data_IF_187905552319
#
_entry.id   IF_187905552319
#
_cell.length_a   1.000
_cell.length_b   1.000
_cell.length_c   1.000
_cell.angle_alpha   90.00
_cell.angle_beta   90.00
_cell.angle_gamma   90.00
#
_symmetry.space_group_name_H-M   'P 1'
#
loop_
_entity.id
_entity.type
_entity.pdbx_description
1 polymer ?
#
# COMPACT_ATOMS: atom_id res chain seq x y z
N UNK A 1 -25.21 -7.58 28.74
CA UNK A 1 -25.75 -6.80 27.68
C UNK A 1 -26.66 -6.64 27.06
N UNK A 2 -27.29 -5.03 26.98
CA UNK A 2 -28.68 -4.60 27.59
C UNK A 2 -29.57 -5.26 26.42
N UNK A 3 -30.68 -5.96 26.63
CA UNK A 3 -31.70 -6.09 25.65
C UNK A 3 -31.48 -7.62 24.58
N UNK A 4 -30.31 -8.22 24.61
CA UNK A 4 -30.10 -9.20 23.54
C UNK A 4 -29.68 -10.66 23.90
N UNK A 5 -31.10 -11.69 23.39
CA UNK A 5 -31.43 -12.53 23.61
C UNK A 5 -30.12 -13.69 23.48
N UNK A 6 -29.55 -14.66 24.55
CA UNK A 6 -28.29 -15.09 24.35
C UNK A 6 -28.50 -15.80 23.38
N UNK A 7 -29.30 -16.65 22.87
CA UNK A 7 -29.32 -17.63 22.22
C UNK A 7 -29.31 -17.39 21.09
N UNK A 8 -29.44 -16.59 20.07
CA UNK A 8 -29.95 -15.56 18.97
C UNK A 8 -28.96 -14.83 19.11
N UNK A 9 -27.57 -14.67 20.03
CA UNK A 9 -26.20 -13.96 19.67
C UNK A 9 -25.72 -14.19 18.90
N UNK A 10 -24.87 -13.62 18.07
CA UNK A 10 -23.98 -14.00 17.19
C UNK A 10 -22.49 -13.31 17.68
N UNK A 11 -21.15 -13.66 17.42
CA UNK A 11 -20.12 -13.08 17.77
C UNK A 11 -19.93 -11.63 16.71
N UNK A 12 -20.31 -11.59 15.76
CA UNK A 12 -20.59 -10.38 15.15
C UNK A 12 -21.57 -9.24 16.09
N UNK A 13 -22.32 -9.92 16.24
CA UNK A 13 -23.72 -9.05 17.15
C UNK A 13 -23.33 -8.20 18.48
N UNK A 14 -22.69 -9.83 18.90
CA UNK A 14 -22.21 -9.45 19.97
C UNK A 14 -20.42 -8.18 20.42
N UNK A 15 -20.19 -8.51 19.12
CA UNK A 15 -19.03 -7.18 19.15
C UNK A 15 -19.56 -6.08 18.41
N UNK A 16 -20.71 -5.69 17.45
CA UNK A 16 -21.07 -4.28 17.52
C UNK A 16 -21.57 -3.99 18.64
N UNK A 17 -22.72 -4.83 19.99
CA UNK A 17 -23.05 -4.15 21.13
C UNK A 17 -21.84 -3.51 21.55
N UNK A 18 -20.80 -4.30 22.20
CA UNK A 18 -19.54 -3.88 23.34
C UNK A 18 -19.01 -3.10 22.25
N UNK A 19 -18.94 -3.13 21.00
CA UNK A 19 -18.32 -1.87 20.23
C UNK A 19 -19.36 -0.31 20.56
N UNK A 20 -20.86 -0.63 20.75
CA UNK A 20 -21.67 0.54 20.64
C UNK A 20 -21.43 1.04 22.07
N UNK A 21 -21.46 0.33 23.14
CA UNK A 21 -21.08 0.30 24.38
C UNK A 21 -19.87 0.87 24.76
N UNK A 22 -18.63 0.50 23.94
CA UNK A 22 -17.40 1.70 24.39
C UNK A 22 -17.66 2.83 23.88
N UNK A 23 -18.14 2.80 22.74
CA UNK A 23 -18.36 4.38 22.04
C UNK A 23 -19.63 5.25 22.46
N UNK A 24 -20.05 4.68 24.07
CA UNK A 24 -20.56 5.36 24.72
C UNK A 24 -19.86 5.87 25.52
N UNK A 25 -18.52 5.89 25.96
CA UNK A 25 -18.10 5.85 26.73
C UNK A 25 -16.61 7.19 26.23
N UNK A 26 -16.95 8.38 27.13
CA UNK A 26 -16.16 9.74 26.71
C UNK A 26 -14.25 9.47 26.49
N UNK A 27 -14.46 8.81 27.49
CA UNK A 27 -12.72 8.27 27.84
C UNK A 27 -12.46 7.31 26.47
N UNK A 28 -13.46 6.49 26.25
CA UNK A 28 -13.08 5.53 24.92
C UNK A 28 -13.04 6.42 23.79
N UNK A 29 -13.78 7.26 23.00
CA UNK A 29 -13.85 7.96 22.69
C UNK A 29 -12.29 9.14 21.97
N UNK A 30 -11.90 9.59 23.73
CA UNK A 30 -10.42 10.48 23.62
C UNK A 30 -9.42 9.49 23.13
N UNK A 31 -9.48 8.09 23.73
CA UNK A 31 -8.47 7.16 23.35
C UNK A 31 -8.44 6.92 21.82
N UNK A 32 -9.69 6.82 21.20
CA UNK A 32 -9.27 6.77 19.87
C UNK A 32 -9.49 8.07 19.30
N UNK A 33 -9.05 8.77 19.52
CA UNK A 33 -8.81 10.55 19.08
C UNK A 33 -7.45 10.28 19.20
N UNK A 34 -6.63 9.99 18.36
CA UNK A 34 -4.95 9.84 18.43
C UNK A 34 -4.47 10.84 17.35
N UNK A 35 -3.77 11.91 18.21
CA UNK A 35 -3.43 13.09 17.25
C UNK A 35 -2.83 12.96 16.00
N UNK A 36 -1.90 12.01 16.19
CA UNK A 36 -0.90 11.56 15.00
C UNK A 36 -2.02 10.66 13.70
N UNK A 37 -2.93 9.93 14.19
CA UNK A 37 -3.92 8.92 13.21
C UNK A 37 -4.55 10.18 12.45
N UNK A 38 -5.07 11.77 13.10
CA UNK A 38 -5.38 12.74 12.34
C UNK A 38 -4.96 13.24 11.42
N UNK A 39 -3.05 13.67 12.14
CA UNK A 39 -2.59 14.13 10.85
C UNK A 39 -2.01 13.82 10.17
N UNK A 40 -2.09 12.64 10.05
CA UNK A 40 -1.65 11.89 8.80
C UNK A 40 -3.15 11.23 7.71
N UNK A 41 -4.43 11.42 8.59
CA UNK A 41 -5.36 11.01 7.66
C UNK A 41 -5.75 13.32 7.22
N UNK A 42 -5.36 14.01 7.85
CA UNK A 42 -5.22 15.38 7.06
C UNK A 42 -4.45 15.25 6.14
N UNK A 43 -3.14 14.64 6.21
CA UNK A 43 -2.11 14.57 5.15
C UNK A 43 -2.68 13.80 3.75
N UNK A 44 -3.22 12.63 4.18
CA UNK A 44 -3.77 11.68 2.94
C UNK A 44 -5.10 12.31 2.31
N UNK A 45 -6.01 12.84 3.08
CA UNK A 45 -7.10 13.93 2.33
C UNK A 45 -6.34 15.33 1.52
N UNK A 46 -5.65 15.77 1.75
CA UNK A 46 -5.02 16.73 1.27
C UNK A 46 -4.52 16.06 -0.11
N UNK A 47 -3.97 15.18 0.03
CA UNK A 47 -3.24 14.32 -1.39
C UNK A 47 -3.91 13.62 -2.15
N UNK A 48 -5.56 13.63 -1.76
CA UNK A 48 -6.90 12.90 -2.55
C UNK A 48 -7.57 14.19 -2.65
N UNK A 49 -7.22 15.17 -2.66
CA UNK A 49 -8.15 15.96 -3.03
C UNK A 49 -8.05 16.37 -4.85
N UNK A 50 -9.39 16.53 -5.14
CA UNK A 50 -10.13 16.58 -6.43
C UNK A 50 -9.25 17.71 -7.19
N UNK A 51 -9.15 18.20 -8.03
CA UNK A 51 -8.75 19.64 -9.21
C UNK A 51 -9.39 20.67 -8.64
N UNK A 52 -10.67 20.33 -7.83
CA UNK A 52 -11.60 21.85 -7.60
C UNK A 52 -11.68 21.80 -5.81
N UNK A 53 -10.18 20.82 -5.47
CA UNK A 53 -10.03 21.23 -4.24
C UNK A 53 -10.35 20.19 -3.30
N UNK A 54 -12.09 19.56 -3.64
CA UNK A 54 -12.96 18.83 -2.72
C UNK A 54 -11.73 17.40 -1.99
N UNK A 55 -11.63 17.38 -0.65
CA UNK A 55 -11.19 16.18 -0.12
C UNK A 55 -12.22 15.16 0.49
N UNK A 56 -11.71 14.16 -0.04
CA UNK A 56 -12.40 13.08 0.72
C UNK A 56 -12.87 12.81 1.95
N UNK A 57 -13.83 12.16 2.32
CA UNK A 57 -14.27 11.92 3.61
C UNK A 57 -12.98 10.73 4.50
N UNK A 58 -12.91 11.01 5.72
CA UNK A 58 -11.80 10.44 6.00
C UNK A 58 -12.21 8.47 5.92
N UNK A 59 -13.83 7.77 5.94
CA UNK A 59 -14.41 7.40 5.53
C UNK A 59 -14.21 6.58 4.64
N UNK A 60 -13.69 7.46 3.57
CA UNK A 60 -13.58 6.74 2.26
C UNK A 60 -11.93 6.65 2.34
N UNK A 61 -10.93 7.07 2.56
CA UNK A 61 -9.25 6.61 2.63
C UNK A 61 -9.39 5.71 3.24
N UNK A 62 -10.27 5.54 4.41
CA UNK A 62 -10.20 3.82 5.62
C UNK A 62 -10.74 2.95 4.88
N UNK A 63 -11.50 3.05 3.84
CA UNK A 63 -12.12 1.99 2.96
C UNK A 63 -11.28 1.93 1.64
N UNK A 64 -10.93 2.23 1.65
CA UNK A 64 -9.69 2.71 0.04
C UNK A 64 -8.71 1.85 0.43
N UNK A 65 -8.02 1.68 2.08
CA UNK A 65 -6.68 1.09 2.70
C UNK A 65 -7.05 -0.51 2.56
N UNK A 66 -8.55 -1.29 2.28
CA UNK A 66 -9.46 -2.26 2.69
C UNK A 66 -9.46 -2.97 0.94
N UNK A 67 -9.36 -1.89 -0.16
CA UNK A 67 -9.75 -2.57 -1.72
C UNK A 67 -8.88 -4.00 -1.83
N UNK A 68 -9.76 -4.31 -2.86
CA UNK A 68 -9.77 -5.72 -3.50
C UNK A 68 -8.12 -5.91 -4.40
N UNK A 69 -7.83 -4.42 -4.88
CA UNK A 69 -6.40 -4.72 -5.42
C UNK A 69 -5.57 -4.51 -4.34
N UNK A 70 -5.38 -4.39 -3.43
CA UNK A 70 -4.09 -4.55 -2.33
C UNK A 70 -4.27 -5.66 -1.58
N UNK A 71 -2.83 -6.26 -1.29
CA UNK A 71 -2.96 -7.55 -0.67
C UNK A 71 -2.82 -7.47 1.01
N UNK A 72 -3.32 -8.15 1.67
CA UNK A 72 -3.76 -8.85 3.04
C UNK A 72 -3.04 -7.76 3.80
N UNK A 73 -1.80 -8.10 3.52
CA UNK A 73 -0.67 -7.96 4.18
C UNK A 73 -0.01 -6.20 3.56
N UNK A 74 -0.50 -5.73 2.73
CA UNK A 74 -0.67 -4.11 2.20
C UNK A 74 -1.80 -3.48 2.57
N UNK A 75 -2.60 -3.92 3.34
CA UNK A 75 -3.81 -3.51 3.82
C UNK A 75 -3.55 -3.07 5.29
N UNK A 76 -3.27 -4.06 6.51
CA UNK A 76 -2.46 -3.77 7.31
C UNK A 76 -1.41 -2.94 7.45
N UNK A 77 -0.96 -2.92 6.22
CA UNK A 77 0.69 -1.85 6.53
C UNK A 77 -0.04 -0.02 6.21
N UNK A 78 -0.80 -0.44 5.43
CA UNK A 78 -1.19 1.17 5.10
C UNK A 78 -2.45 1.50 6.19
N UNK A 79 -3.01 0.58 7.04
CA UNK A 79 -3.62 1.00 8.09
C UNK A 79 -2.66 1.23 9.21
N UNK A 80 -1.62 0.50 9.49
CA UNK A 80 -0.67 0.63 10.76
C UNK A 80 -0.08 2.30 10.09
N UNK A 81 0.09 2.25 9.21
CA UNK A 81 0.98 3.57 8.38
C UNK A 81 -0.02 4.72 8.47
N UNK A 82 -1.44 5.07 8.63
CA UNK A 82 -2.13 6.05 8.81
C UNK A 82 -2.34 6.12 10.35
N UNK A 83 -2.38 5.25 11.12
CA UNK A 83 -2.34 5.33 12.56
C UNK A 83 -1.43 5.74 13.11
N UNK A 84 0.23 5.75 12.60
CA UNK A 84 1.26 6.01 12.97
C UNK A 84 1.60 5.24 14.27
N UNK A 85 1.54 2.92 13.82
CA UNK A 85 1.43 2.34 14.55
C UNK A 85 2.71 1.65 14.36
N UNK A 86 3.82 2.14 13.75
CA UNK A 86 4.77 1.43 13.67
C UNK A 86 6.11 2.15 14.86
N UNK A 87 7.08 0.48 14.88
CA UNK A 87 8.16 1.44 15.72
C UNK A 87 9.06 1.88 14.54
N UNK A 88 9.47 3.32 15.13
CA UNK A 88 9.84 3.79 14.04
C UNK A 88 10.70 5.34 14.79
N UNK A 89 12.17 5.77 14.83
CA UNK A 89 12.41 6.99 15.70
C UNK A 89 12.48 6.95 16.47
N UNK A 90 12.02 7.74 17.26
CA UNK A 90 11.95 8.14 18.88
C UNK A 90 11.68 6.77 19.87
N UNK A 91 10.72 6.20 19.30
CA UNK A 91 10.20 5.07 19.70
C UNK A 91 11.68 4.42 20.35
N UNK A 92 12.42 4.10 19.61
CA UNK A 92 13.62 3.04 20.11
C UNK A 92 14.70 3.74 21.03
N UNK A 93 14.31 5.05 20.83
CA UNK A 93 14.97 6.32 22.18
C UNK A 93 15.16 5.31 23.67
N UNK A 94 13.87 4.73 24.19
CA UNK A 94 13.58 4.25 25.54
C UNK A 94 13.95 3.06 24.88
N UNK A 95 14.73 1.83 24.09
CA UNK A 95 14.68 0.60 24.40
C UNK A 95 16.10 0.92 24.69
N UNK A 96 16.38 0.18 25.71
CA UNK A 96 18.15 0.00 25.84
C UNK A 96 18.77 -0.90 25.42
N UNK A 97 19.89 -0.51 24.54
CA UNK A 97 20.51 -1.62 23.74
C UNK A 97 19.89 -1.37 21.95
N UNK A 98 18.95 -0.84 21.77
CA UNK A 98 18.12 -0.17 20.74
C UNK A 98 18.55 0.82 20.01
N UNK A 99 18.67 1.73 20.36
CA UNK A 99 18.29 3.41 20.50
C UNK A 99 19.36 3.45 18.79
N UNK A 100 20.30 3.55 18.82
CA UNK A 100 20.84 3.13 17.08
C UNK A 100 19.78 2.64 15.91
N UNK A 101 18.66 1.99 16.49
CA UNK A 101 17.55 2.03 15.39
C UNK A 101 16.61 2.77 15.06
N UNK A 102 16.73 3.90 15.97
CA UNK A 102 15.87 5.47 15.65
C UNK A 102 16.89 6.25 15.26
N UNK A 103 17.54 6.05 14.39
CA UNK A 103 18.58 6.89 13.44
C UNK A 103 18.65 6.43 12.48
N UNK A 104 18.59 7.26 11.13
CA UNK A 104 19.16 6.37 10.01
C UNK A 104 20.85 7.11 9.69
N UNK A 105 21.43 5.82 9.63
CA UNK A 105 22.66 5.78 9.56
C UNK A 105 23.40 6.63 8.53
N UNK A 106 23.19 6.55 7.15
CA UNK A 106 23.39 7.49 5.98
C UNK A 106 22.57 8.86 5.93
N UNK A 107 21.54 9.22 7.03
CA UNK A 107 20.94 10.68 6.42
C UNK A 107 20.99 11.49 8.24
N UNK A 108 21.51 10.65 8.96
CA UNK A 108 21.70 11.19 10.67
C UNK A 108 20.23 11.75 10.99
N UNK A 109 19.37 11.69 10.69
CA UNK A 109 17.93 12.27 11.27
C UNK A 109 17.13 11.12 11.78
N UNK A 110 16.08 11.41 12.83
CA UNK A 110 15.33 10.34 13.41
C UNK A 110 14.49 9.29 11.98
N UNK A 111 14.30 8.49 11.92
CA UNK A 111 13.85 7.20 11.01
C UNK A 111 12.21 7.70 11.16
N UNK A 112 11.31 8.61 10.28
CA UNK A 112 9.97 8.30 9.95
C UNK A 112 9.57 7.67 8.95
N UNK A 113 8.22 7.54 9.12
CA UNK A 113 7.59 6.80 7.87
C UNK A 113 7.54 7.53 6.47
N UNK A 114 7.62 8.68 6.82
CA UNK A 114 7.96 9.69 5.82
C UNK A 114 9.64 9.43 5.29
N UNK A 115 10.29 9.35 6.01
CA UNK A 115 11.67 9.72 5.98
C UNK A 115 11.62 8.14 4.64
N UNK A 116 11.88 7.01 5.54
CA UNK A 116 11.70 5.57 5.18
C UNK A 116 11.20 5.56 3.37
N UNK A 117 9.90 5.98 3.23
CA UNK A 117 9.25 5.57 2.09
C UNK A 117 9.56 6.97 1.54
N UNK A 118 9.93 8.55 1.42
CA UNK A 118 9.99 9.40 0.78
C UNK A 118 11.18 10.00 0.63
N UNK A 119 12.38 9.96 1.97
CA UNK A 119 13.23 11.07 1.75
C UNK A 119 14.87 9.98 2.07
N UNK A 120 14.53 8.31 2.00
CA UNK A 120 15.86 7.94 2.62
C UNK A 120 16.92 7.93 1.80
N UNK A 121 18.20 8.35 1.91
CA UNK A 121 19.24 8.08 1.09
C UNK A 121 19.63 6.49 1.01
N UNK A 122 19.36 5.76 2.03
CA UNK A 122 19.61 4.72 1.79
C UNK A 122 19.10 3.86 0.76
N UNK A 123 20.29 2.81 -0.19
CA UNK A 123 19.31 2.39 -1.10
C UNK A 123 17.98 1.27 -0.49
N UNK A 124 17.98 1.32 -1.64
CA UNK A 124 15.77 0.19 -1.67
C UNK A 124 15.47 1.27 -1.97
N UNK A 125 14.99 2.89 -1.74
CA UNK A 125 14.20 3.61 -1.02
C UNK A 125 14.13 4.21 -2.55
N UNK A 126 15.22 5.11 -3.26
CA UNK A 126 14.93 5.37 -4.58
C UNK A 126 14.95 4.77 -5.83
N UNK A 127 15.87 2.99 -5.66
CA UNK A 127 15.79 2.18 -6.38
C UNK A 127 14.19 1.85 -6.89
N UNK A 128 13.46 1.65 -5.98
CA UNK A 128 11.90 1.22 -6.14
C UNK A 128 11.24 2.00 -6.37
N UNK A 129 11.41 3.67 -6.11
CA UNK A 129 10.30 4.67 -6.74
C UNK A 129 10.87 4.89 -8.39
N UNK A 130 12.26 4.42 -8.51
CA UNK A 130 13.07 5.01 -9.96
C UNK A 130 12.04 3.90 -11.17
N UNK A 131 12.31 2.38 -10.74
CA UNK A 131 11.32 1.24 -11.19
C UNK A 131 10.21 1.53 -10.96
N UNK A 132 9.38 1.87 -10.34
CA UNK A 132 8.25 2.38 -10.38
C UNK A 132 7.54 3.49 -11.37
N UNK A 133 8.06 4.00 -11.47
CA UNK A 133 8.59 5.76 -12.55
C UNK A 133 8.49 4.80 -13.73
N UNK A 134 9.11 4.01 -14.26
CA UNK A 134 9.86 3.90 -15.18
C UNK A 134 8.64 2.77 -15.57
N UNK A 135 8.02 2.06 -15.07
CA UNK A 135 6.78 1.54 -15.48
C UNK A 135 5.63 2.21 -15.71
N UNK A 136 5.63 3.53 -14.78
CA UNK A 136 4.35 4.48 -14.87
C UNK A 136 4.50 5.24 -16.01
N UNK A 137 5.74 5.55 -16.21
CA UNK A 137 6.02 6.45 -17.34
C UNK A 137 5.25 5.98 -18.74
N UNK A 138 6.10 4.42 -18.46
CA UNK A 138 5.61 3.56 -20.25
C UNK A 138 4.25 3.80 -20.29
N UNK A 139 3.35 3.52 -19.19
CA UNK A 139 1.65 3.97 -19.26
C UNK A 139 1.13 5.14 -19.67
N UNK A 140 2.09 6.06 -18.85
CA UNK A 140 1.28 7.44 -18.82
C UNK A 140 2.11 8.63 -19.32
N UNK A 141 2.83 8.85 -19.19
CA UNK A 141 4.03 9.56 -19.91
C UNK A 141 4.86 10.53 -18.78
N UNK A 142 3.87 10.42 -17.02
CA UNK A 142 4.29 10.75 -16.28
C UNK A 142 5.15 10.31 -15.38
N UNK A 143 5.84 10.85 -14.37
CA UNK A 143 6.77 9.91 -13.18
C UNK A 143 6.01 9.83 -12.37
N UNK A 144 6.68 9.10 -11.25
CA UNK A 144 5.68 8.63 -10.27
C UNK A 144 6.59 8.94 -8.93
N UNK A 145 6.12 9.87 -8.26
CA UNK A 145 6.96 10.44 -6.77
C UNK A 145 6.08 10.70 -6.01
N UNK A 146 5.48 9.81 -5.37
CA UNK A 146 4.29 9.61 -4.30
C UNK A 146 4.80 10.85 -2.78
N UNK A 147 4.23 11.31 -2.52
CA UNK A 147 4.06 11.82 -0.90
C UNK A 147 3.59 10.91 0.08
N UNK A 148 4.10 11.23 1.24
CA UNK A 148 3.64 9.90 2.20
C UNK A 148 2.23 10.34 2.13
N UNK A 149 1.48 11.41 2.00
CA UNK A 149 -0.07 11.32 1.93
C UNK A 149 -0.96 10.55 0.74
N UNK A 150 0.28 10.66 -0.22
CA UNK A 150 -0.29 9.95 -1.47
C UNK A 150 -0.38 8.43 -1.36
N UNK A 151 0.90 8.15 -0.89
CA UNK A 151 0.81 6.56 -0.51
C UNK A 151 -0.53 6.05 0.73
N UNK A 152 -0.56 6.79 1.66
CA UNK A 152 -1.78 6.72 2.59
C UNK A 152 -3.27 6.97 1.87
N UNK A 153 -3.26 7.73 1.16
CA UNK A 153 -4.27 7.54 -0.11
C UNK A 153 -4.23 7.08 -0.81
N UNK A 154 -3.55 6.08 -1.34
CA UNK A 154 -3.02 5.39 -2.66
C UNK A 154 -4.19 4.13 -3.14
N UNK A 155 -5.49 4.24 -2.70
CA UNK A 155 -6.28 3.46 -2.90
C UNK A 155 -7.50 4.22 -3.15
N UNK A 156 -7.49 5.34 -2.96
CA UNK A 156 -8.72 6.57 -3.60
C UNK A 156 -8.47 7.22 -4.32
N UNK A 157 -7.15 7.05 -5.14
CA UNK A 157 -6.81 8.16 -6.10
C UNK A 157 -7.71 7.17 -7.69
N UNK A 158 -8.48 8.07 -8.28
CA UNK A 158 -9.18 7.83 -9.51
C UNK A 158 -8.71 8.74 -10.81
N UNK A 159 -8.27 7.88 -11.59
CA UNK A 159 -7.87 8.55 -12.88
C UNK A 159 -8.43 8.17 -14.01
N UNK A 160 -8.78 8.84 -15.09
CA UNK A 160 -9.69 8.56 -16.30
C UNK A 160 -9.82 7.07 -16.57
N UNK A 161 -8.89 6.65 -16.74
CA UNK A 161 -9.10 5.09 -17.26
C UNK A 161 -8.82 4.28 -15.87
N UNK A 162 -9.74 3.22 -15.63
CA UNK A 162 -10.05 2.13 -14.60
C UNK A 162 -8.94 1.22 -14.38
N UNK A 163 -8.19 1.09 -15.51
CA UNK A 163 -7.02 0.22 -15.49
C UNK A 163 -6.01 0.75 -15.32
N UNK A 164 -5.73 2.03 -15.64
CA UNK A 164 -4.36 3.34 -15.59
C UNK A 164 -4.69 3.32 -13.70
N UNK A 165 -5.84 3.61 -13.33
CA UNK A 165 -6.26 3.76 -11.78
C UNK A 165 -5.79 2.91 -10.61
N UNK A 166 -5.77 1.49 -11.85
CA UNK A 166 -5.85 0.27 -10.74
C UNK A 166 -4.17 -0.31 -10.74
N UNK A 167 -3.51 0.12 -11.99
CA UNK A 167 -1.66 0.32 -11.73
C UNK A 167 -1.56 1.31 -11.07
N UNK A 168 -1.67 2.21 -11.11
CA UNK A 168 -1.28 3.33 -9.71
C UNK A 168 -1.07 2.82 -8.55
N UNK A 169 -2.34 2.56 -8.21
CA UNK A 169 -2.83 2.00 -6.42
C UNK A 169 -1.92 0.53 -6.73
N UNK A 170 -1.62 -0.27 -7.86
CA UNK A 170 -0.42 -1.43 -7.10
C UNK A 170 0.80 -0.76 -7.07
N UNK A 171 1.46 0.04 -8.18
CA UNK A 171 2.19 0.64 -7.97
C UNK A 171 2.58 1.31 -6.93
N UNK A 172 2.06 2.10 -6.43
CA UNK A 172 2.17 3.03 -5.29
C UNK A 172 2.53 1.95 -3.97
N UNK A 173 1.27 0.81 -3.63
CA UNK A 173 1.26 0.45 -2.71
C UNK A 173 2.36 -0.44 -2.76
N UNK A 174 2.22 -1.43 -3.47
CA UNK A 174 3.22 -2.67 -3.63
C UNK A 174 5.07 -2.06 -3.47
N UNK A 175 4.91 -0.94 -3.74
CA UNK A 175 6.41 -0.35 -3.82
C UNK A 175 7.01 0.35 -2.17
N UNK A 176 5.58 1.25 -1.65
CA UNK A 176 6.08 1.56 -0.78
C UNK A 176 6.30 0.40 0.68
N UNK A 177 5.77 -0.73 0.92
CA UNK A 177 5.29 -2.20 1.05
C UNK A 177 7.05 -2.56 1.06
N UNK A 178 7.27 -2.63 -0.15
CA UNK A 178 8.52 -2.88 -0.71
C UNK A 178 9.92 -2.29 0.50
N UNK A 179 9.42 -1.47 0.14
CA UNK A 179 10.55 -0.31 0.83
C UNK A 179 10.43 -0.25 2.34
N UNK A 180 9.32 -0.40 2.96
CA UNK A 180 9.72 -0.95 4.26
C UNK A 180 9.89 -2.10 4.41
N UNK A 181 9.56 -2.93 3.64
CA UNK A 181 10.81 -4.53 4.16
C UNK A 181 11.88 -4.41 3.84
N UNK A 182 12.67 -3.58 3.16
CA UNK A 182 13.74 -3.70 2.72
C UNK A 182 14.61 -2.77 4.20
N UNK A 183 14.11 -1.63 4.44
CA UNK A 183 14.19 -0.88 5.79
C UNK A 183 14.43 -2.13 7.20
N UNK A 184 13.20 -2.40 7.17
CA UNK A 184 13.24 -3.03 8.12
C UNK A 184 13.82 -5.22 8.12
N UNK A 185 14.59 -5.37 7.17
CA UNK A 185 15.37 -6.44 7.09
C UNK A 185 16.80 -5.87 7.38
N UNK A 186 17.15 -4.51 7.25
CA UNK A 186 18.28 -3.82 7.57
C UNK A 186 18.44 -3.33 8.85
N UNK A 187 17.71 -2.94 9.35
CA UNK A 187 17.49 -2.05 10.64
C UNK A 187 17.53 -2.83 11.48
N UNK A 188 16.07 -3.83 11.41
CA UNK A 188 15.32 -4.99 12.48
C UNK A 188 16.48 -6.51 12.37
N UNK A 189 16.37 -6.76 11.28
CA UNK A 189 17.05 -7.97 11.10
C UNK A 189 18.38 -8.36 11.10
N UNK A 190 19.45 -7.01 10.57
CA UNK A 190 20.63 -6.05 10.82
C UNK A 190 21.33 -6.85 9.57
N UNK A 191 20.57 -7.07 8.53
CA UNK A 191 21.22 -7.79 7.16
C UNK A 191 21.61 -7.07 6.43
N UNK A 192 22.07 -5.61 6.97
CA UNK A 192 22.65 -4.47 5.66
C UNK A 192 22.18 -4.19 4.76
N UNK A 193 22.41 -3.39 3.63
CA UNK A 193 21.51 -3.09 3.01
C UNK A 193 21.72 -3.96 1.78
N UNK A 194 20.97 -3.88 1.01
CA UNK A 194 20.71 -5.18 0.07
C UNK A 194 21.37 -4.53 -1.34
N UNK A 195 21.88 -5.20 -2.22
CA UNK A 195 22.79 -4.64 -3.69
C UNK A 195 21.49 -4.32 -4.28
N UNK A 196 22.29 -3.33 -5.33
CA UNK A 196 21.17 -2.85 -6.45
C UNK A 196 20.10 -3.74 -7.19
N UNK A 197 21.10 -4.70 -7.83
CA UNK A 197 20.51 -5.98 -8.22
C UNK A 197 19.74 -6.49 -7.85
N UNK A 198 19.69 -6.95 -6.36
CA UNK A 198 18.64 -7.52 -5.99
C UNK A 198 17.57 -6.86 -5.44
N UNK A 199 17.87 -5.66 -4.92
CA UNK A 199 16.57 -4.86 -5.03
C UNK A 199 15.86 -4.52 -6.27
N UNK A 200 16.11 -4.54 -7.57
CA UNK A 200 15.42 -4.40 -8.63
C UNK A 200 15.05 -5.73 -9.06
N UNK A 201 15.65 -7.25 -8.65
CA UNK A 201 15.08 -8.05 -8.44
C UNK A 201 13.98 -8.69 -7.75
N UNK A 202 13.87 -7.99 -6.35
CA UNK A 202 12.27 -8.46 -5.95
C UNK A 202 11.81 -6.98 -5.90
N UNK A 203 11.49 -5.88 -6.53
CA UNK A 203 10.84 -5.32 -7.29
C UNK A 203 10.17 -5.72 -8.42
N UNK A 204 10.86 -5.96 -8.99
CA UNK A 204 10.81 -6.75 -10.53
C UNK A 204 9.46 -8.69 -10.34
N UNK A 205 10.04 -8.88 -9.18
CA UNK A 205 9.12 -10.62 -8.38
C UNK A 205 8.04 -10.11 -8.23
N UNK A 206 8.08 -8.80 -7.36
CA UNK A 206 6.94 -8.40 -6.77
C UNK A 206 5.82 -7.83 -7.61
N UNK A 207 5.95 -7.08 -8.53
CA UNK A 207 5.18 -6.59 -9.39
C UNK A 207 4.78 -7.71 -10.62
N UNK A 208 5.69 -8.90 -10.68
CA UNK A 208 5.49 -9.81 -11.71
C UNK A 208 4.32 -10.69 -10.91
N UNK A 209 4.47 -10.85 -10.01
CA UNK A 209 4.20 -11.68 -8.85
C UNK A 209 2.33 -11.38 -8.89
N UNK A 210 2.22 -9.90 -9.15
CA UNK A 210 1.01 -9.04 -9.02
C UNK A 210 0.17 -9.76 -10.35
N UNK A 211 1.27 -9.49 -11.36
CA UNK A 211 0.68 -9.48 -13.19
C UNK A 211 0.21 -11.04 -12.80
N UNK A 212 1.18 -11.88 -12.43
CA UNK A 212 0.51 -13.63 -12.17
C UNK A 212 -0.84 -14.11 -11.38
N UNK A 213 -1.03 -13.36 -10.55
CA UNK A 213 -2.14 -12.92 -9.65
C UNK A 213 -3.62 -12.59 -10.28
N UNK A 214 -3.47 -11.26 -11.19
CA UNK A 214 -4.13 -10.63 -11.85
C UNK A 214 -4.73 -11.87 -13.12
N UNK A 215 -4.09 -12.33 -13.92
CA UNK A 215 -4.18 -13.57 -14.78
C UNK A 215 -5.00 -14.44 -13.70
N UNK A 216 -4.01 -15.10 -13.23
CA UNK A 216 -4.91 -16.28 -12.31
C UNK A 216 -6.65 -15.74 -12.16
N UNK A 217 -6.78 -14.74 -11.95
CA UNK A 217 -7.89 -14.18 -11.16
C UNK A 217 -9.40 -14.10 -12.50
N UNK A 218 -8.94 -14.14 -13.15
CA UNK A 218 -9.59 -13.88 -14.35
C UNK A 218 -10.26 -15.61 -15.04
N UNK A 219 -10.02 -16.73 -13.67
CA UNK A 219 -10.21 -17.67 -14.34
C UNK A 219 -12.12 -17.75 -14.05
N UNK A 220 -12.75 -17.53 -14.42
CA UNK A 220 -14.32 -17.65 -14.31
C UNK A 220 -14.90 -18.44 -14.02
N UNK A 221 -14.62 -19.95 -14.39
CA UNK A 221 -14.38 -21.39 -13.99
C UNK A 221 -14.48 -21.44 -12.19
N UNK A 222 -13.31 -21.16 -11.70
CA UNK A 222 -12.85 -21.25 -10.60
C UNK A 222 -13.31 -20.15 -9.78
N UNK A 223 -13.82 -19.00 -10.19
CA UNK A 223 -14.04 -17.61 -9.39
C UNK A 223 -15.39 -17.16 -9.45
N UNK A 224 -16.23 -17.90 -10.77
CA UNK A 224 -17.42 -17.59 -11.08
C UNK A 224 -17.67 -15.64 -10.97
N UNK A 225 -18.73 -15.16 -10.55
CA UNK A 225 -18.86 -13.90 -10.19
C UNK A 225 -17.25 -13.08 -9.53
N UNK A 226 -16.79 -13.63 -8.80
CA UNK A 226 -15.23 -12.82 -8.85
C UNK A 226 -14.52 -12.72 -9.09
N UNK A 227 -14.71 -13.51 -10.69
CA UNK A 227 -13.24 -13.22 -11.23
C UNK A 227 -12.90 -11.77 -12.00
N UNK A 228 -11.70 -11.62 -12.52
CA UNK A 228 -11.39 -10.25 -12.72
C UNK A 228 -11.82 -10.37 -14.33
N UNK A 229 -12.36 -9.23 -14.59
CA UNK A 229 -12.76 -9.16 -16.26
C UNK A 229 -11.29 -8.85 -16.84
N UNK A 230 -11.26 -9.90 -17.91
CA UNK A 230 -9.87 -9.74 -18.93
C UNK A 230 -9.66 -8.58 -19.76
N UNK A 231 -10.40 -7.52 -19.74
CA UNK A 231 -10.60 -6.60 -19.91
C UNK A 231 -10.04 -5.51 -19.33
N UNK A 232 -10.41 -5.53 -17.77
CA UNK A 232 -10.15 -4.82 -16.78
C UNK A 232 -8.56 -4.93 -16.72
N UNK A 233 -7.92 -6.20 -16.44
CA UNK A 233 -6.34 -6.50 -16.49
C UNK A 233 -6.16 -5.92 -17.84
N UNK A 234 -5.80 -6.37 -18.98
CA UNK A 234 -5.07 -5.94 -20.09
C UNK A 234 -5.21 -4.36 -19.90
N UNK A 235 -6.29 -3.40 -19.92
CA UNK A 235 -6.36 -2.27 -19.32
C UNK A 235 -5.49 -2.26 -18.16
N UNK A 236 -4.91 -2.60 -17.09
CA UNK A 236 -4.21 -2.23 -16.44
C UNK A 236 -2.63 -2.45 -16.71
N UNK A 237 -2.22 -3.72 -17.46
CA UNK A 237 -1.04 -4.06 -17.65
C UNK A 237 -0.57 -3.48 -19.24
N UNK A 238 -1.42 -2.79 -20.14
CA UNK A 238 -1.67 -2.46 -21.32
C UNK A 238 -0.32 -1.16 -21.32
N UNK A 239 0.88 -1.56 -22.57
CA UNK A 239 2.21 -0.34 -22.74
C UNK A 239 3.20 -0.82 -21.30
N UNK A 240 2.93 -1.81 -20.86
CA UNK A 240 3.75 -2.21 -19.48
C UNK A 240 4.72 -3.61 -19.62
N UNK A 241 4.28 -4.50 -20.71
CA UNK A 241 4.48 -5.72 -20.77
C UNK A 241 5.68 -5.88 -21.59
N UNK A 242 6.98 -6.83 -21.00
CA UNK A 242 7.69 -7.17 -21.96
C UNK A 242 7.42 -7.58 -23.36
N UNK A 243 8.12 -7.43 -24.77
CA UNK A 243 7.35 -7.41 -25.84
C UNK A 243 6.52 -7.44 -26.36
N UNK A 244 5.31 -6.73 -25.43
CA UNK A 244 3.80 -6.66 -25.98
C UNK A 244 3.37 -6.98 -27.11
N UNK A 245 3.83 -6.51 -28.14
CA UNK A 245 3.32 -6.58 -29.44
C UNK A 245 3.43 -8.10 -29.57
N UNK A 246 4.16 -9.01 -29.53
CA UNK A 246 4.27 -10.30 -29.62
C UNK A 246 3.24 -11.33 -28.65
N UNK A 247 2.88 -10.76 -27.44
CA UNK A 247 1.82 -11.15 -26.78
C UNK A 247 0.76 -12.10 -28.00
N UNK A 248 0.09 -13.28 -27.35
CA UNK A 248 -1.10 -13.59 -27.87
C UNK A 248 -2.41 -12.85 -27.63
N UNK A 249 -4.02 -12.33 -28.33
CA UNK A 249 -4.63 -11.49 -27.92
C UNK A 249 -4.91 -12.12 -26.59
N UNK A 250 -5.34 -13.43 -26.34
CA UNK A 250 -5.68 -13.73 -24.90
C UNK A 250 -4.27 -14.12 -23.74
N UNK A 251 -3.52 -13.22 -24.08
CA UNK A 251 -2.14 -13.28 -22.92
C UNK A 251 -2.69 -13.31 -21.33
N UNK A 252 -3.17 -13.28 -20.76
CA UNK A 252 -3.72 -12.56 -19.63
C UNK A 252 -4.67 -14.50 -18.99
N UNK A 253 -4.51 -15.05 -19.82
CA UNK A 253 -4.98 -16.94 -19.79
C UNK A 253 -3.94 -17.78 -20.18
N UNK A 254 -2.40 -17.15 -20.43
CA UNK A 254 -1.77 -17.84 -20.47
C UNK A 254 -0.49 -17.56 -19.32
N UNK A 255 0.77 -18.53 -19.38
CA UNK A 255 1.33 -18.54 -18.12
C UNK A 255 2.73 -18.04 -19.04
N UNK A 256 3.10 -17.16 -18.26
CA UNK A 256 4.72 -15.96 -18.33
C UNK A 256 5.25 -15.23 -19.11
N UNK A 257 3.67 -14.00 -18.73
CA UNK A 257 3.78 -13.16 -19.16
C UNK A 257 4.27 -12.62 -17.92
N UNK A 258 5.36 -11.04 -18.36
CA UNK A 258 6.03 -10.26 -17.50
C UNK A 258 6.17 -8.80 -17.83
N UNK A 259 6.20 -7.80 -16.88
CA UNK A 259 6.37 -6.51 -16.96
C UNK A 259 8.20 -6.43 -17.83
N UNK A 260 7.63 -5.17 -18.62
CA UNK A 260 9.32 -4.96 -19.34
C UNK A 260 9.44 -3.68 -18.39
N UNK A 261 10.61 -3.54 -17.28
CA UNK A 261 10.68 -2.43 -17.20
C UNK A 261 12.63 -3.08 -17.65
N UNK A 262 13.65 -2.39 -18.06
CA UNK A 262 14.41 -2.30 -18.90
C UNK A 262 15.97 -0.65 -18.32
#
# INVERSE_FOLDING_TARGET
LPGAKLQAMTQATAYKIIRKLKMEKPTYRELLNRRATMENMTRAKAAAASDDGESPPARKIWRSTFDKDISRSIRFFLWMLIHDGYKVGKFWDNIPTCQQRGQCPRCGVHESMEHILTQCGEPGQKEVWDLASELWRMKTGNDLRPTIGQIMAGGVTKLVDPGTTRLHKILITESAHLIWRLRNERVIQQTGSAPLAEIRNRWLKTINNRLAIDCAMTDEFKYGKKALKISLVKRTWKKTLKDERTLARDWPKNIGVLVGVG
#
